data_IF_821564375177
#
_entry.id   IF_821564375177
#
_cell.length_a   1.000
_cell.length_b   1.000
_cell.length_c   1.000
_cell.angle_alpha   90.00
_cell.angle_beta   90.00
_cell.angle_gamma   90.00
#
_symmetry.space_group_name_H-M   'P 1'
#
loop_
_entity.id
_entity.type
_entity.pdbx_description
1 polymer ?
#
# COMPACT_ATOMS: atom_id res chain seq x y z
N UNK A 1 -1.57 -16.13 -0.96
CA UNK A 1 -2.31 -15.05 -0.85
C UNK A 1 -3.15 -15.31 -1.27
N UNK A 2 -4.63 -13.98 -0.83
CA UNK A 2 -5.98 -13.83 -1.56
C UNK A 2 -6.03 -12.44 -2.41
N UNK A 3 -6.08 -12.52 -3.35
CA UNK A 3 -6.62 -11.62 -4.24
C UNK A 3 -8.37 -11.63 -3.96
N UNK A 4 -8.55 -10.24 -4.63
CA UNK A 4 -9.67 -9.54 -4.75
C UNK A 4 -10.25 -9.60 -6.65
N UNK A 5 -11.26 -10.34 -7.15
CA UNK A 5 -11.87 -10.11 -8.10
C UNK A 5 -12.14 -9.17 -8.72
N UNK A 6 -11.91 -7.92 -9.35
CA UNK A 6 -12.23 -6.74 -9.54
C UNK A 6 -13.74 -6.61 -10.05
N UNK A 7 -14.17 -7.41 -11.19
CA UNK A 7 -15.05 -7.33 -11.32
C UNK A 7 -16.20 -8.10 -10.31
N UNK A 8 -16.27 -9.01 -9.51
CA UNK A 8 -17.09 -9.45 -8.35
C UNK A 8 -16.64 -8.68 -7.26
N UNK A 9 -15.88 -8.37 -6.41
CA UNK A 9 -15.80 -8.01 -5.68
C UNK A 9 -15.25 -9.09 -4.44
N UNK A 10 -15.31 -10.28 -4.98
CA UNK A 10 -15.35 -11.88 -4.34
C UNK A 10 -13.46 -11.84 -3.83
N UNK A 11 -13.14 -12.66 -2.67
CA UNK A 11 -12.04 -13.32 -2.53
C UNK A 11 -11.72 -14.55 -3.10
N UNK A 12 -10.34 -14.48 -3.97
CA UNK A 12 -9.63 -15.99 -4.23
C UNK A 12 -8.72 -16.48 -3.53
N UNK A 13 -8.02 -17.59 -3.48
CA UNK A 13 -6.82 -18.00 -2.85
C UNK A 13 -6.13 -18.47 -4.18
N UNK A 14 -5.02 -18.01 -3.85
CA UNK A 14 -3.96 -17.52 -4.94
C UNK A 14 -2.91 -18.48 -4.23
N UNK A 15 -1.83 -19.81 -4.68
CA UNK A 15 -0.77 -20.26 -4.43
C UNK A 15 0.81 -20.31 -5.05
N UNK A 16 1.57 -20.03 -4.50
CA UNK A 16 3.18 -19.69 -5.36
C UNK A 16 3.57 -19.46 -6.22
N UNK A 17 3.41 -20.01 -6.86
CA UNK A 17 4.02 -19.69 -8.62
C UNK A 17 2.58 -19.08 -9.10
N UNK A 18 1.33 -19.51 -9.10
CA UNK A 18 0.16 -18.98 -9.43
C UNK A 18 -0.60 -17.89 -9.61
N UNK A 19 -0.19 -16.96 -8.99
CA UNK A 19 -0.06 -15.19 -8.78
C UNK A 19 -0.65 -15.12 -9.72
N UNK A 20 -1.34 -14.31 -10.11
CA UNK A 20 -1.95 -13.34 -11.29
C UNK A 20 -0.98 -11.97 -11.29
N UNK A 21 -1.17 -10.99 -12.19
CA UNK A 21 -1.16 -9.40 -12.15
C UNK A 21 -1.99 -8.90 -11.30
N UNK A 22 -1.92 -8.22 -10.37
CA UNK A 22 -2.79 -8.16 -9.38
C UNK A 22 -2.10 -6.40 -9.10
N UNK A 23 -3.11 -5.49 -8.93
CA UNK A 23 -3.04 -3.98 -8.33
C UNK A 23 -2.65 -4.46 -7.24
N UNK A 24 -1.98 -3.50 -6.32
CA UNK A 24 -2.05 -3.51 -4.92
C UNK A 24 -2.28 -2.00 -3.63
N UNK A 25 -3.33 -1.91 -3.41
CA UNK A 25 -3.46 -0.86 -2.60
C UNK A 25 -2.54 -0.39 -1.12
N UNK A 26 -1.72 0.44 -1.19
CA UNK A 26 -1.22 1.45 0.12
C UNK A 26 -1.93 2.79 0.47
N UNK A 27 -2.31 2.38 1.68
CA UNK A 27 -3.40 3.60 2.18
C UNK A 27 -2.75 3.50 3.55
N UNK A 28 -4.04 4.48 4.18
CA UNK A 28 -3.70 4.90 5.99
C UNK A 28 -5.05 4.32 6.49
N UNK A 29 -5.46 3.37 7.25
CA UNK A 29 -6.40 2.79 7.98
C UNK A 29 -7.28 4.08 8.65
N UNK A 30 -8.30 3.92 8.41
CA UNK A 30 -9.46 4.23 8.77
C UNK A 30 -10.43 4.26 9.94
N UNK A 31 -11.27 4.76 10.45
CA UNK A 31 -12.33 4.23 10.63
C UNK A 31 -13.42 3.14 9.87
N UNK A 32 -14.36 2.04 10.00
CA UNK A 32 -14.80 1.52 9.17
C UNK A 32 -13.95 0.48 7.79
N UNK A 33 -12.57 0.38 8.51
CA UNK A 33 -12.16 -0.58 7.29
C UNK A 33 -12.93 -2.06 7.25
N UNK A 34 -13.22 -2.42 6.09
CA UNK A 34 -13.89 -3.97 6.08
C UNK A 34 -12.53 -4.99 6.16
N UNK A 35 -13.21 -5.70 7.28
CA UNK A 35 -11.80 -6.52 7.32
C UNK A 35 -12.15 -8.45 6.46
N UNK A 36 -11.42 -9.48 7.12
CA UNK A 36 -10.77 -10.29 5.57
C UNK A 36 -12.82 -11.38 6.00
N UNK A 37 -13.27 -11.21 7.54
CA UNK A 37 -14.23 -11.71 7.72
C UNK A 37 -15.67 -10.69 7.54
N UNK A 38 -14.92 -10.10 6.87
CA UNK A 38 -16.39 -9.36 6.92
C UNK A 38 -17.11 -9.12 4.99
N UNK A 39 -16.07 -9.57 4.36
CA UNK A 39 -16.47 -8.95 2.96
C UNK A 39 -17.70 -9.88 2.79
N UNK A 40 -17.55 -11.27 3.31
CA UNK A 40 -18.64 -12.18 2.72
C UNK A 40 -19.86 -12.12 3.59
N UNK A 41 -20.02 -10.59 4.51
CA UNK A 41 -21.05 -10.30 5.10
C UNK A 41 -22.02 -8.88 3.67
N UNK A 42 -23.19 -8.96 4.38
CA UNK A 42 -24.18 -8.21 3.47
C UNK A 42 -24.27 -6.80 4.17
N UNK A 43 -23.60 -6.91 4.80
CA UNK A 43 -23.62 -5.43 5.50
C UNK A 43 -22.59 -4.49 5.42
N UNK A 44 -21.07 -5.45 4.75
CA UNK A 44 -19.52 -4.84 4.16
C UNK A 44 -20.12 -3.64 3.42
N UNK A 45 -20.57 -3.20 2.39
CA UNK A 45 -21.29 -2.38 1.46
C UNK A 45 -21.67 -0.87 2.23
N UNK A 46 -22.10 -1.31 3.14
CA UNK A 46 -22.49 -0.04 4.02
C UNK A 46 -20.90 1.12 4.48
N UNK A 47 -19.45 0.24 4.84
CA UNK A 47 -18.77 0.53 5.55
C UNK A 47 -18.05 1.59 4.29
N UNK A 48 -17.42 2.90 5.01
CA UNK A 48 -16.21 3.32 4.71
C UNK A 48 -14.81 2.74 3.79
N UNK A 49 -14.44 2.04 4.27
CA UNK A 49 -13.65 0.82 4.08
C UNK A 49 -13.76 -0.05 2.92
N UNK A 50 -15.18 0.02 2.37
CA UNK A 50 -15.56 -0.69 1.09
C UNK A 50 -15.85 -0.14 0.34
N UNK A 51 -15.79 1.38 0.46
CA UNK A 51 -15.97 2.16 -0.70
C UNK A 51 -14.18 2.52 -1.52
N UNK A 52 -13.26 2.27 -0.42
CA UNK A 52 -12.06 2.28 -0.63
C UNK A 52 -11.64 0.66 -1.81
N UNK A 53 -12.18 -0.38 -1.45
CA UNK A 53 -12.17 -1.34 -1.75
C UNK A 53 -12.50 -1.69 -3.15
N UNK A 54 -13.87 -0.92 -3.43
CA UNK A 54 -14.73 -0.87 -4.76
C UNK A 54 -14.02 -0.04 -5.80
N UNK A 55 -13.49 1.32 -5.06
CA UNK A 55 -12.26 2.08 -5.79
C UNK A 55 -11.32 1.70 -6.64
N UNK A 56 -10.60 0.81 -5.66
CA UNK A 56 -9.48 0.17 -6.18
C UNK A 56 -9.25 -1.21 -7.47
N UNK A 57 -10.78 -1.39 -7.11
CA UNK A 57 -11.13 -2.51 -7.96
C UNK A 57 -11.53 -1.70 -8.99
N UNK A 58 -12.32 -0.60 -9.57
CA UNK A 58 -12.70 -0.30 -10.26
C UNK A 58 -11.41 0.65 -11.24
N UNK A 59 -10.54 1.05 -10.52
CA UNK A 59 -8.92 0.90 -11.32
C UNK A 59 -8.65 0.60 -11.54
N UNK A 60 -8.08 -1.36 -10.87
CA UNK A 60 -7.49 -1.92 -11.48
C UNK A 60 -8.04 -2.71 -12.21
N UNK A 61 -9.31 -3.07 -12.37
CA UNK A 61 -9.96 -3.37 -13.80
C UNK A 61 -9.75 -2.34 -14.91
N UNK A 62 -10.40 -1.10 -14.51
CA UNK A 62 -9.76 0.04 -15.58
C UNK A 62 -8.51 0.42 -16.18
N UNK A 63 -7.57 -0.05 -15.40
CA UNK A 63 -6.10 -0.38 -16.07
C UNK A 63 -5.85 -2.16 -16.36
N UNK A 64 -6.56 -2.83 -16.66
CA UNK A 64 -6.79 -4.07 -17.51
C UNK A 64 -6.06 -5.14 -16.36
N UNK A 65 -5.93 -4.97 -14.89
CA UNK A 65 -5.61 -6.07 -13.92
C UNK A 65 -6.89 -6.72 -13.50
N UNK A 66 -7.59 -7.37 -13.36
CA UNK A 66 -8.29 -8.44 -13.23
C UNK A 66 -8.64 -8.54 -11.84
N UNK A 67 -7.41 -8.94 -10.22
CA UNK A 67 -6.84 -8.97 -9.08
C UNK A 67 -6.55 -7.49 -8.63
N UNK A 68 -7.27 -7.49 -7.14
CA UNK A 68 -6.55 -6.28 -6.37
C UNK A 68 -6.14 -7.01 -5.29
N UNK A 69 -5.34 -6.39 -4.29
CA UNK A 69 -5.01 -6.60 -3.21
C UNK A 69 -5.00 -5.19 -2.09
N UNK A 70 -6.19 -5.96 -0.93
CA UNK A 70 -6.17 -4.69 0.21
C UNK A 70 -5.70 -5.72 1.72
N UNK A 71 -5.03 -4.95 2.18
CA UNK A 71 -4.23 -5.62 3.44
C UNK A 71 -5.34 -5.87 4.51
N UNK A 72 -6.47 -4.64 4.62
CA UNK A 72 -7.45 -5.19 5.62
C UNK A 72 -8.35 -6.56 5.53
N UNK A 73 -8.32 -6.68 4.29
CA UNK A 73 -9.80 -7.92 3.54
C UNK A 73 -8.73 -8.71 3.20
N UNK A 74 -7.41 -8.69 1.97
CA UNK A 74 -6.81 -9.72 1.94
C UNK A 74 -6.07 -11.03 2.97
N UNK A 75 -5.78 -10.17 4.22
CA UNK A 75 -4.96 -10.75 5.00
C UNK A 75 -5.84 -11.37 6.11
N UNK A 76 -6.19 -12.63 6.16
CA UNK A 76 -7.04 -13.35 7.68
C UNK A 76 -5.85 -12.97 8.76
N UNK A 77 -6.32 -11.76 9.36
CA UNK A 77 -5.99 -11.58 10.81
C UNK A 77 -5.98 -11.96 12.02
N UNK A 78 -7.16 -13.31 11.89
CA UNK A 78 -7.27 -14.25 13.10
C UNK A 78 -6.47 -15.83 13.06
N UNK A 79 -5.81 -15.56 11.88
CA UNK A 79 -5.10 -16.55 11.53
C UNK A 79 -3.68 -16.25 12.03
N UNK A 80 -2.52 -16.40 13.32
CA UNK A 80 -1.61 -16.07 13.55
C UNK A 80 -0.53 -16.62 13.04
N UNK A 81 -0.84 -18.02 12.15
CA UNK A 81 0.27 -18.67 10.50
C UNK A 81 0.02 -17.28 9.64
N UNK A 82 -1.61 -17.19 9.36
CA UNK A 82 -1.39 -16.12 7.74
C UNK A 82 -0.85 -15.01 7.74
N UNK A 83 -1.21 -14.10 9.13
CA UNK A 83 -0.69 -12.97 9.90
C UNK A 83 0.57 -12.95 10.25
N UNK A 84 1.57 -13.78 10.17
CA UNK A 84 3.04 -13.90 10.13
C UNK A 84 3.68 -14.42 8.86
N UNK A 85 2.95 -14.80 7.77
CA UNK A 85 3.36 -15.63 6.56
C UNK A 85 2.91 -14.07 5.87
N UNK A 86 1.94 -13.31 6.40
CA UNK A 86 1.58 -12.26 5.64
C UNK A 86 2.75 -10.71 5.78
N UNK A 87 3.25 -10.32 7.12
CA UNK A 87 3.78 -9.74 7.65
C UNK A 87 5.44 -10.25 6.75
N UNK A 88 5.99 -11.59 7.26
CA UNK A 88 7.09 -11.94 6.23
C UNK A 88 7.23 -12.04 4.56
N UNK A 89 5.93 -11.71 3.79
CA UNK A 89 5.87 -11.97 2.58
C UNK A 89 5.50 -10.26 1.91
N UNK A 90 4.52 -9.19 2.82
CA UNK A 90 4.12 -8.06 2.73
C UNK A 90 5.31 -7.32 1.76
N UNK A 91 6.32 -7.35 1.72
CA UNK A 91 7.78 -6.29 0.89
C UNK A 91 7.76 -7.49 -0.59
N UNK A 92 7.26 -8.21 -0.54
CA UNK A 92 7.60 -9.27 -1.91
C UNK A 92 6.19 -9.13 -2.67
N UNK A 93 5.08 -8.75 -2.17
CA UNK A 93 3.73 -8.41 -2.50
C UNK A 93 3.66 -7.09 -2.80
N UNK A 94 4.43 -6.22 -2.59
CA UNK A 94 4.84 -5.06 -3.22
C UNK A 94 5.78 -4.98 -4.03
N UNK A 95 7.11 -5.68 -4.45
CA UNK A 95 7.64 -5.80 -4.95
C UNK A 95 7.38 -6.65 -6.62
N UNK A 96 6.01 -7.60 -6.39
CA UNK A 96 5.38 -8.41 -7.59
C UNK A 96 4.07 -7.99 -8.04
N UNK A 97 3.79 -6.65 -7.54
CA UNK A 97 2.29 -6.16 -7.92
C UNK A 97 2.65 -5.44 -8.97
N UNK A 98 1.62 -5.21 -9.83
CA UNK A 98 1.67 -4.76 -11.27
C UNK A 98 1.74 -3.14 -11.29
N UNK A 99 0.58 -2.74 -10.31
CA UNK A 99 0.83 -1.53 -9.77
C UNK A 99 0.43 -1.08 -8.64
N UNK A 100 0.91 -0.01 -7.82
CA UNK A 100 0.42 0.19 -6.35
C UNK A 100 -0.11 1.34 -6.64
N UNK A 101 -1.32 1.47 -6.31
CA UNK A 101 -2.13 2.64 -5.88
C UNK A 101 -2.07 2.83 -4.45
N UNK A 102 -1.18 3.87 -4.20
CA UNK A 102 -1.46 4.98 -2.86
C UNK A 102 -2.28 6.25 -2.64
N UNK A 103 -3.28 5.47 -1.82
CA UNK A 103 -4.52 6.26 -1.25
C UNK A 103 -3.83 7.45 -0.39
N UNK A 104 -4.41 8.87 -0.83
CA UNK A 104 -3.89 9.48 0.21
C UNK A 104 -4.89 10.39 0.36
N UNK A 105 -6.16 10.06 1.57
CA UNK A 105 -7.27 10.19 2.32
C UNK A 105 -7.38 11.84 2.61
N UNK A 106 -5.82 12.33 3.39
CA UNK A 106 -5.49 13.82 3.41
C UNK A 106 -5.39 14.82 2.35
N UNK A 107 -4.90 14.14 1.20
CA UNK A 107 -4.16 14.73 0.04
C UNK A 107 -5.85 15.72 -0.56
N UNK A 108 -5.54 17.06 -0.48
CA UNK A 108 -7.08 18.06 -0.92
C UNK A 108 -6.72 17.68 -2.62
N UNK A 109 -8.12 17.62 -3.17
CA UNK A 109 -8.47 17.13 -4.66
C UNK A 109 -7.96 18.73 -5.77
N UNK A 110 -6.85 19.24 -5.48
CA UNK A 110 -6.38 20.33 -6.41
C UNK A 110 -6.05 20.21 -7.03
N UNK A 111 -5.71 20.83 -8.57
CA UNK A 111 -5.99 20.69 -10.22
C UNK A 111 -4.93 20.30 -10.82
N UNK A 112 -3.61 20.89 -10.11
CA UNK A 112 -2.07 20.72 -10.44
C UNK A 112 -1.61 19.90 -9.74
N UNK A 113 -0.72 19.37 -10.31
CA UNK A 113 0.62 18.37 -9.98
C UNK A 113 1.42 19.18 -8.99
N UNK A 114 1.91 20.18 -9.46
CA UNK A 114 2.65 21.59 -8.09
C UNK A 114 2.26 21.51 -6.81
N UNK A 115 0.40 21.78 -7.09
CA UNK A 115 -0.05 21.56 -5.57
C UNK A 115 -0.28 20.28 -4.89
N UNK A 116 -0.86 19.08 -5.03
CA UNK A 116 -0.11 18.35 -4.72
C UNK A 116 1.31 18.17 -4.32
N UNK A 117 2.29 18.17 -5.04
CA UNK A 117 3.74 18.09 -4.37
C UNK A 117 3.87 18.76 -3.35
N UNK A 118 3.33 19.79 -2.86
CA UNK A 118 3.23 20.94 -2.07
C UNK A 118 2.32 20.38 -1.13
N UNK A 119 1.77 19.71 -1.05
CA UNK A 119 0.75 19.31 0.16
C UNK A 119 1.15 17.80 0.61
N UNK A 120 1.99 17.11 -0.29
CA UNK A 120 2.18 15.41 -0.45
C UNK A 120 3.08 15.17 1.21
N UNK A 121 3.65 16.11 1.84
CA UNK A 121 4.64 15.59 2.94
C UNK A 121 3.80 15.58 4.17
N UNK A 122 2.53 16.78 3.86
CA UNK A 122 1.33 16.82 4.93
C UNK A 122 0.78 15.43 4.97
N UNK A 123 0.43 14.24 3.94
CA UNK A 123 -0.34 13.37 4.16
C UNK A 123 -0.01 12.54 5.44
N UNK A 124 -1.01 12.38 6.24
CA UNK A 124 -0.37 10.95 7.27
C UNK A 124 0.12 9.55 6.65
N UNK A 125 0.26 9.57 5.82
CA UNK A 125 0.87 8.58 5.03
C UNK A 125 2.32 8.77 5.38
N UNK A 126 3.10 9.50 5.07
CA UNK A 126 4.46 10.15 5.17
C UNK A 126 4.98 9.54 6.43
N UNK A 127 3.92 9.61 7.25
CA UNK A 127 4.13 9.79 8.78
C UNK A 127 4.47 7.81 9.75
N UNK A 128 3.66 6.99 8.67
CA UNK A 128 4.09 5.53 8.93
C UNK A 128 5.28 4.54 8.93
N UNK A 129 5.58 3.91 9.64
CA UNK A 129 6.31 3.12 9.34
C UNK A 129 6.37 2.16 8.39
N UNK A 130 5.09 1.82 7.70
CA UNK A 130 4.78 0.81 6.49
C UNK A 130 5.24 1.42 4.76
N UNK A 131 5.07 2.71 4.78
CA UNK A 131 5.10 2.97 3.93
C UNK A 131 5.88 3.10 2.97
N UNK A 132 7.42 3.38 3.79
CA UNK A 132 8.52 3.20 3.10
C UNK A 132 8.82 2.13 2.54
N UNK A 133 8.19 0.52 2.97
CA UNK A 133 8.28 -0.72 2.37
C UNK A 133 7.64 -0.40 0.98
N UNK A 134 6.13 -0.01 1.14
CA UNK A 134 5.35 0.37 0.08
C UNK A 134 6.16 1.19 -1.34
N UNK A 135 6.43 2.05 -0.74
CA UNK A 135 7.23 2.90 -1.31
C UNK A 135 8.13 2.48 -2.77
N UNK A 136 9.04 1.59 -1.66
CA UNK A 136 10.74 1.58 -2.17
C UNK A 136 10.37 -0.45 -2.84
N UNK A 137 9.43 -1.10 -2.21
CA UNK A 137 9.48 -2.68 -2.93
C UNK A 137 9.18 -2.31 -4.45
N UNK A 138 8.44 -1.73 -4.65
CA UNK A 138 7.78 -1.62 -6.69
C UNK A 138 9.10 -1.17 -7.44
N UNK A 139 9.16 -2.78 -8.68
CA UNK A 139 10.80 -2.81 -8.98
C UNK A 139 10.77 -1.26 -9.99
N UNK A 140 9.63 -1.16 -10.43
CA UNK A 140 9.33 0.44 -11.42
C UNK A 140 8.58 1.50 -10.79
N UNK A 141 9.50 2.51 -10.67
CA UNK A 141 9.09 3.80 -9.79
C UNK A 141 7.81 4.41 -10.54
N UNK A 142 7.54 4.00 -11.77
CA UNK A 142 6.33 4.18 -12.64
C UNK A 142 5.35 4.12 -12.23
N UNK A 143 4.89 2.44 -11.28
CA UNK A 143 4.42 2.10 -10.63
C UNK A 143 3.62 2.48 -9.95
N UNK A 144 4.15 3.04 -9.04
CA UNK A 144 3.40 3.61 -7.45
C UNK A 144 2.74 4.60 -8.21
N UNK A 145 1.14 4.88 -8.06
CA UNK A 145 0.27 5.91 -8.53
C UNK A 145 -0.15 6.39 -7.16
N UNK A 146 0.27 7.98 -7.11
CA UNK A 146 -0.55 8.58 -6.27
C UNK A 146 -2.25 9.03 -6.27
N UNK A 147 -2.54 8.21 -5.38
CA UNK A 147 -4.56 9.18 -5.73
C UNK A 147 -4.90 9.59 -4.34
N UNK A 148 -5.64 10.91 -4.88
CA UNK A 148 -6.20 11.91 -3.93
C UNK A 148 -7.23 11.38 -2.91
N UNK A 149 -7.83 12.20 -2.14
CA UNK A 149 -9.17 11.78 -1.47
C UNK A 149 -10.61 11.39 -2.55
N UNK A 150 -10.54 12.04 -3.45
CA UNK A 150 -11.39 12.06 -4.60
C UNK A 150 -10.97 11.04 -5.70
N UNK A 151 -9.90 9.92 -5.51
CA UNK A 151 -9.52 9.10 -6.36
C UNK A 151 -9.21 9.77 -7.74
N UNK A 152 -9.02 11.10 -7.88
CA UNK A 152 -8.28 11.24 -9.10
C UNK A 152 -6.68 11.10 -8.80
N UNK A 153 -6.21 10.91 -10.06
CA UNK A 153 -4.66 9.96 -9.86
C UNK A 153 -3.85 11.65 -10.18
N UNK A 154 -2.97 12.22 -9.25
CA UNK A 154 -2.23 12.84 -8.91
C UNK A 154 -0.62 12.69 -9.63
N UNK A 155 -0.16 11.40 -9.98
CA UNK A 155 1.21 11.25 -10.26
C UNK A 155 1.41 10.14 -9.65
N UNK A 156 2.98 9.72 -10.41
CA UNK A 156 3.74 8.41 -10.34
C UNK A 156 4.69 9.04 -9.40
N UNK A 157 5.44 8.09 -8.67
CA UNK A 157 6.70 8.08 -7.71
C UNK A 157 7.44 9.08 -8.72
N UNK A 158 7.97 8.93 -9.65
CA UNK A 158 8.67 9.52 -10.93
C UNK A 158 8.28 10.82 -10.71
N UNK A 159 6.70 11.25 -10.45
CA UNK A 159 6.67 12.69 -10.15
C UNK A 159 6.81 13.67 -9.26
N UNK A 160 6.77 12.56 -8.18
CA UNK A 160 6.75 13.26 -6.76
C UNK A 160 8.43 12.93 -6.22
N UNK A 161 9.34 12.58 -6.86
CA UNK A 161 10.69 12.35 -6.19
C UNK A 161 11.34 13.45 -5.27
N UNK A 162 11.28 14.70 -5.58
CA UNK A 162 11.57 15.47 -4.98
C UNK A 162 11.21 15.75 -3.86
N UNK A 163 9.71 15.91 -3.27
CA UNK A 163 8.97 15.69 -1.88
C UNK A 163 8.90 14.56 -1.69
N UNK A 164 9.23 13.48 -2.15
CA UNK A 164 8.87 12.33 -1.38
C UNK A 164 10.92 11.88 -0.70
N UNK A 165 11.61 12.55 -1.89
CA UNK A 165 12.98 12.71 -0.75
C UNK A 165 13.53 13.22 0.34
N UNK A 166 12.64 14.43 0.21
CA UNK A 166 12.86 15.06 0.99
C UNK A 166 12.05 14.80 2.49
N UNK A 167 10.98 14.30 2.72
CA UNK A 167 9.80 13.84 3.54
C UNK A 167 10.25 12.74 4.03
N UNK A 168 11.00 12.07 3.33
CA UNK A 168 11.94 10.44 3.75
C UNK A 168 13.15 10.86 4.06
N UNK A 169 13.63 11.24 3.46
CA UNK A 169 15.19 11.55 3.39
C UNK A 169 15.85 10.35 2.93
N UNK A 170 15.05 9.75 1.75
CA UNK A 170 15.59 8.56 0.82
C UNK A 170 16.23 9.30 -0.42
N UNK A 171 17.14 9.03 -0.60
CA UNK A 171 17.94 9.67 -1.97
C UNK A 171 17.76 9.53 -3.29
N UNK A 172 17.36 10.67 -4.14
CA UNK A 172 16.49 10.57 -5.08
C UNK A 172 16.58 9.41 -5.82
N UNK A 173 18.17 9.17 -6.14
CA UNK A 173 18.71 8.04 -7.00
C UNK A 173 18.13 6.70 -6.85
N UNK A 174 17.86 6.24 -5.38
CA UNK A 174 17.05 4.98 -5.07
C UNK A 174 15.52 5.19 -4.76
N UNK A 175 15.08 6.12 -5.03
CA UNK A 175 13.57 6.73 -5.72
C UNK A 175 13.78 5.75 -6.56
N UNK A 176 14.50 6.78 -7.66
CA UNK A 176 14.12 6.68 -9.22
C UNK A 176 14.81 5.24 -10.20
N UNK A 177 15.09 4.13 -9.26
CA UNK A 177 16.04 3.21 -8.65
C UNK A 177 17.15 2.93 -9.79
N UNK A 178 18.28 4.29 -10.26
CA UNK A 178 19.25 4.89 -10.91
C UNK A 178 20.18 4.35 -10.03
N UNK A 179 19.96 4.02 -8.93
CA UNK A 179 21.21 3.22 -7.71
C UNK A 179 20.81 1.71 -7.65
N UNK A 180 21.21 0.76 -8.61
CA UNK A 180 20.89 -0.46 -8.66
C UNK A 180 21.26 -1.35 -7.04
N UNK A 181 21.51 -1.25 -5.91
CA UNK A 181 21.99 -2.14 -4.89
C UNK A 181 21.20 -1.42 -3.71
N UNK A 182 20.02 -0.64 -3.42
CA UNK A 182 19.53 -0.71 -2.45
C UNK A 182 18.84 -2.02 -1.73
N UNK A 183 19.50 -2.95 -1.28
CA UNK A 183 19.00 -4.04 -0.50
C UNK A 183 18.94 -3.40 0.70
N UNK A 184 17.66 -3.07 1.28
CA UNK A 184 17.75 -2.95 2.84
C UNK A 184 18.18 -4.60 3.24
N UNK A 185 19.19 -4.41 4.16
CA UNK A 185 19.57 -4.77 5.23
C UNK A 185 18.47 -4.67 6.15
N UNK A 186 17.16 -5.54 6.52
CA UNK A 186 16.07 -5.26 7.73
C UNK A 186 16.79 -6.38 8.29
N UNK A 187 16.88 -6.20 9.36
CA UNK A 187 16.94 -7.19 10.89
C UNK A 187 16.12 -7.72 10.81
N UNK A 188 15.56 -9.02 10.42
CA UNK A 188 14.04 -9.75 11.48
C UNK A 188 13.39 -8.23 12.11
N UNK A 189 12.28 -7.84 12.24
CA UNK A 189 11.45 -6.92 12.80
C UNK A 189 11.20 -8.18 13.58
N UNK A 190 11.53 -7.76 14.93
CA UNK A 190 10.75 -8.67 16.07
C UNK A 190 9.65 -7.47 16.52
N UNK A 191 8.01 -7.75 15.48
CA UNK A 191 7.17 -7.46 15.73
C UNK A 191 6.03 -7.86 17.05
N UNK A 192 6.05 -7.04 18.12
CA UNK A 192 5.47 -7.39 19.34
C UNK A 192 4.15 -7.21 19.28
N UNK A 193 2.81 -7.66 19.55
CA UNK A 193 1.25 -7.58 19.79
C UNK A 193 1.26 -6.37 20.20
N UNK A 194 0.89 -5.21 19.88
CA UNK A 194 0.64 -3.99 20.86
C UNK A 194 -0.93 -4.49 20.88
N UNK A 195 -1.41 -4.24 22.72
CA UNK A 195 -3.08 -4.16 23.47
C UNK A 195 -4.18 -3.43 22.07
N UNK A 196 -3.95 -3.38 21.14
CA UNK A 196 -5.07 -2.58 20.36
C UNK A 196 -5.09 -3.04 19.11
N UNK A 197 -4.08 -4.39 18.75
CA UNK A 197 -4.65 -4.64 17.11
C UNK A 197 -3.72 -3.62 16.24
N UNK A 198 -3.15 -3.04 16.52
CA UNK A 198 -2.69 -2.05 15.57
C UNK A 198 -1.11 -2.50 15.72
N UNK A 199 0.06 -3.46 14.51
CA UNK A 199 0.91 -3.66 13.78
C UNK A 199 2.01 -1.97 14.11
N UNK A 200 3.00 -1.77 14.96
CA UNK A 200 3.39 -1.13 15.30
C UNK A 200 4.98 -1.53 14.12
N UNK A 201 5.44 -0.68 13.68
CA UNK A 201 7.08 -0.72 13.18
C UNK A 201 7.92 -0.12 13.73
N UNK A 202 8.33 -0.99 15.06
CA UNK A 202 9.36 0.00 16.31
C UNK A 202 10.91 -0.22 15.67
N UNK A 203 10.85 1.26 14.67
CA UNK A 203 12.33 1.73 14.18
C UNK A 203 12.94 2.35 14.89
N UNK A 204 13.69 2.75 16.03
CA UNK A 204 14.89 3.45 15.81
C UNK A 204 15.78 3.61 15.25
N UNK A 205 15.67 4.70 14.03
CA UNK A 205 17.08 4.98 13.85
C UNK A 205 18.34 5.09 14.35
N UNK A 206 18.97 4.22 14.99
CA UNK A 206 20.12 4.53 15.50
C UNK A 206 21.14 5.33 14.88
N UNK A 207 21.67 6.98 15.52
CA UNK A 207 22.36 7.24 15.08
C UNK A 207 23.83 6.75 15.00
N UNK A 208 24.36 6.74 14.26
CA UNK A 208 25.84 6.18 14.47
C UNK A 208 26.43 7.26 14.54
N UNK A 209 27.02 8.13 15.42
CA UNK A 209 27.96 9.06 16.09
C UNK A 209 28.51 8.82 17.41
#
# INVERSE_FOLDING_TARGET
>A
MKLINTSTLELHDFYLADIPPYAILSHTWSDGEVNFQEMSSKTCSSKKGFAKIAKTCQIALADGLEYAWVDTCCIDKLSSAKLSEAINSMYQWYAKAALCYVYLEDLPADKTLELAEKALPSCRWFTRGWTLQELLAPKTPSNVRFYDKKWFFRGSKVNFVSAISKCTRVPEGVLTGAHAAFQPSYPAVKIGLGRKGCLFAVGRIGREG
#
